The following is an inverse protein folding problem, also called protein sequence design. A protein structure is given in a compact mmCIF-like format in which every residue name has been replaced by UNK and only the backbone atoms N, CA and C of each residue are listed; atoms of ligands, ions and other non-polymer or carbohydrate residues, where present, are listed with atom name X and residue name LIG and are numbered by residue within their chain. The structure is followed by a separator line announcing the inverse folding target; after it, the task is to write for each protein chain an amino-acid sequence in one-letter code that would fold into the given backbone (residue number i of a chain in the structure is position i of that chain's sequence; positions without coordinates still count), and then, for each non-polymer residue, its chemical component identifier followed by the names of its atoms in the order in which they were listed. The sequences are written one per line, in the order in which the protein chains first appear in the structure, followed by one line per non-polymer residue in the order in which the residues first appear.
data_IF_330105495003
#
_entry.id   IF_330105495003
#
_cell.length_a   1.000
_cell.length_b   1.000
_cell.length_c   1.000
_cell.angle_alpha   90.00
_cell.angle_beta   90.00
_cell.angle_gamma   90.00
#
_symmetry.space_group_name_H-M   'P 1'
#
loop_
_entity.id
_entity.type
_entity.pdbx_description
1 polymer ?
#
# COMPACT_ATOMS: atom_id res chain seq x y z
N UNK A 1 28.37 37.82 -9.30
CA UNK A 1 29.21 36.98 -8.05
C UNK A 1 29.84 37.93 -7.20
N UNK A 2 29.53 38.13 -5.52
CA UNK A 2 29.67 38.97 -5.22
C UNK A 2 30.54 38.25 -3.57
N UNK A 3 31.78 38.39 -3.73
CA UNK A 3 32.50 38.35 -1.80
C UNK A 3 32.24 39.42 -0.76
N UNK A 4 31.97 38.82 0.43
CA UNK A 4 32.61 39.81 1.55
C UNK A 4 32.97 39.31 2.47
N UNK A 5 34.31 39.58 2.97
CA UNK A 5 35.51 39.70 3.55
C UNK A 5 36.13 37.87 3.02
N UNK A 6 35.63 37.75 1.87
CA UNK A 6 36.77 36.29 0.96
C UNK A 6 34.94 35.23 1.21
N UNK A 7 34.21 35.61 1.72
CA UNK A 7 33.19 34.67 1.93
C UNK A 7 31.88 34.59 0.49
N UNK A 8 31.13 34.01 0.33
CA UNK A 8 30.22 34.42 -0.96
C UNK A 8 28.74 35.27 -0.12
N UNK A 9 28.59 36.69 -1.08
CA UNK A 9 27.75 37.35 -0.75
C UNK A 9 26.86 37.35 -1.86
N UNK A 10 25.56 37.85 -1.54
CA UNK A 10 24.48 38.69 -2.55
C UNK A 10 24.32 37.09 -3.50
N UNK A 11 23.53 38.06 -4.51
CA UNK A 11 22.99 37.22 -5.89
C UNK A 11 24.11 36.37 -6.59
N UNK A 12 23.97 35.48 -7.03
CA UNK A 12 25.36 34.37 -6.86
C UNK A 12 23.96 33.68 -8.38
N UNK A 13 24.43 33.32 -9.65
CA UNK A 13 24.00 32.47 -10.95
C UNK A 13 25.29 32.09 -11.38
N UNK A 14 25.09 30.79 -11.75
CA UNK A 14 26.11 29.68 -12.40
C UNK A 14 25.27 29.44 -13.90
N UNK A 15 26.35 29.46 -14.77
CA UNK A 15 25.97 29.07 -16.31
C UNK A 15 26.62 26.93 -16.80
N UNK A 16 26.18 26.31 -17.64
CA UNK A 16 26.53 25.43 -18.08
C UNK A 16 27.60 25.57 -18.52
N UNK A 17 28.11 24.31 -18.63
CA UNK A 17 29.73 24.35 -19.04
C UNK A 17 29.68 23.35 -20.59
N UNK A 18 29.58 23.85 -21.67
CA UNK A 18 29.75 22.90 -22.34
C UNK A 18 31.58 21.92 -23.01
N UNK A 19 32.36 22.62 -22.96
CA UNK A 19 33.98 22.32 -23.23
C UNK A 19 34.96 22.29 -21.71
N UNK A 20 35.22 21.10 -21.07
CA UNK A 20 36.48 21.81 -20.05
C UNK A 20 37.71 22.01 -20.43
N UNK A 21 37.92 22.05 -22.03
CA UNK A 21 39.20 22.02 -22.60
C UNK A 21 39.08 23.99 -22.52
N UNK A 22 37.98 24.68 -22.89
CA UNK A 22 38.22 25.92 -22.81
C UNK A 22 38.83 26.80 -21.77
N UNK A 23 39.78 27.01 -22.20
CA UNK A 23 40.59 27.16 -21.36
C UNK A 23 40.74 29.00 -20.62
N UNK A 24 39.87 29.97 -21.55
CA UNK A 24 39.72 31.27 -20.90
C UNK A 24 38.36 31.97 -21.91
N UNK A 25 37.81 33.01 -21.21
CA UNK A 25 36.83 33.70 -22.25
C UNK A 25 37.95 35.03 -21.61
N UNK A 26 38.12 36.04 -22.69
CA UNK A 26 38.66 37.36 -22.10
C UNK A 26 37.32 38.48 -22.11
N UNK A 27 37.32 38.95 -20.93
CA UNK A 27 36.00 39.77 -21.17
C UNK A 27 36.48 41.73 -20.53
N UNK A 28 36.92 41.82 -21.03
CA UNK A 28 37.93 43.30 -20.46
C UNK A 28 39.23 42.56 -20.39
N UNK A 29 39.59 42.75 -19.16
CA UNK A 29 41.26 42.67 -18.98
C UNK A 29 41.38 41.44 -17.52
N UNK A 30 40.54 40.72 -18.21
CA UNK A 30 40.50 39.44 -17.15
C UNK A 30 40.56 38.39 -17.83
N UNK A 31 41.69 37.28 -17.24
CA UNK A 31 42.06 36.42 -17.78
C UNK A 31 42.07 34.91 -16.98
N UNK A 32 41.18 33.90 -17.42
CA UNK A 32 40.04 32.94 -16.82
C UNK A 32 41.27 31.91 -17.06
N UNK A 33 41.36 30.74 -15.56
CA UNK A 33 42.18 29.04 -16.12
C UNK A 33 41.58 28.44 -15.11
N UNK A 34 40.73 27.45 -14.95
CA UNK A 34 40.23 26.34 -14.09
C UNK A 34 39.39 27.12 -13.25
N UNK A 35 38.22 28.51 -13.56
CA UNK A 35 37.51 28.95 -12.95
C UNK A 35 37.57 29.63 -11.71
N UNK A 36 38.93 29.68 -11.23
CA UNK A 36 39.52 30.93 -10.29
C UNK A 36 40.33 31.79 -11.04
N UNK A 37 39.99 33.21 -10.03
CA UNK A 37 41.17 34.48 -10.02
C UNK A 37 41.35 34.91 -9.23
N UNK A 38 42.23 35.56 -9.34
CA UNK A 38 42.52 36.52 -7.67
C UNK A 38 42.27 38.19 -8.53
N UNK A 39 41.80 38.94 -8.09
CA UNK A 39 41.90 40.21 -8.86
C UNK A 39 43.40 41.12 -7.80
N UNK A 40 42.86 42.39 -8.17
CA UNK A 40 44.56 43.17 -7.96
C UNK A 40 44.55 43.30 -6.50
N UNK A 41 43.53 42.93 -5.53
CA UNK A 41 43.07 43.07 -4.18
C UNK A 41 43.32 41.57 -3.46
N UNK A 42 43.40 40.36 -4.20
CA UNK A 42 43.95 39.41 -4.08
C UNK A 42 42.87 38.29 -3.79
N UNK A 43 41.52 39.07 -3.69
CA UNK A 43 40.23 38.48 -4.13
C UNK A 43 40.01 37.55 -4.57
N UNK A 44 39.37 36.36 -3.92
CA UNK A 44 39.25 34.99 -4.53
C UNK A 44 37.79 35.47 -5.66
N UNK A 45 38.23 34.92 -6.82
CA UNK A 45 36.74 34.95 -7.93
C UNK A 45 36.77 33.70 -8.21
N UNK A 46 35.60 33.20 -8.38
CA UNK A 46 34.97 31.21 -9.29
C UNK A 46 33.84 32.07 -10.32
N UNK A 47 33.96 31.51 -11.44
CA UNK A 47 33.19 31.56 -12.40
C UNK A 47 32.76 30.52 -13.43
N UNK A 48 32.08 30.41 -13.96
CA UNK A 48 32.06 29.15 -14.32
C UNK A 48 31.21 29.57 -16.32
N UNK A 49 32.30 29.23 -17.29
CA UNK A 49 31.08 29.76 -18.71
C UNK A 49 30.71 28.68 -19.65
N UNK A 50 29.64 28.72 -20.17
CA UNK A 50 29.26 27.96 -21.25
C UNK A 50 28.84 28.01 -22.24
N UNK A 51 29.04 27.16 -23.03
CA UNK A 51 28.76 27.96 -24.71
C UNK A 51 27.41 28.07 -25.31
N UNK A 52 26.58 27.38 -24.34
CA UNK A 52 25.21 28.19 -24.80
C UNK A 52 24.29 28.76 -24.23
N UNK A 53 25.17 29.72 -23.44
CA UNK A 53 24.63 30.94 -22.26
C UNK A 53 23.33 30.37 -21.29
N UNK A 54 22.68 29.37 -20.85
CA UNK A 54 22.10 28.80 -20.40
C UNK A 54 22.69 28.80 -18.81
N UNK A 55 21.62 29.04 -17.92
CA UNK A 55 22.07 29.08 -16.57
C UNK A 55 21.69 27.72 -15.99
N UNK A 56 23.09 27.44 -14.86
CA UNK A 56 22.74 26.62 -14.38
C UNK A 56 22.54 26.62 -12.54
N UNK A 57 23.01 27.43 -12.14
CA UNK A 57 21.73 27.51 -10.88
C UNK A 57 22.16 29.74 -10.26
N UNK A 58 21.42 30.11 -9.88
CA UNK A 58 21.45 31.22 -9.37
C UNK A 58 20.35 31.07 -7.86
N UNK A 59 20.92 31.77 -6.81
CA UNK A 59 20.25 32.18 -5.39
C UNK A 59 21.17 33.26 -5.16
N UNK A 60 21.03 33.02 -3.27
CA UNK A 60 22.10 34.25 -2.67
C UNK A 60 22.75 33.58 -1.62
N UNK A 61 23.84 33.91 -1.42
CA UNK A 61 24.94 33.81 -0.44
C UNK A 61 24.48 34.86 0.51
N UNK A 62 24.60 34.35 2.29
CA UNK A 62 25.48 35.04 3.08
C UNK A 62 26.57 34.56 3.84
N UNK A 63 27.14 35.17 3.85
CA UNK A 63 28.55 34.82 4.90
C UNK A 63 28.79 33.22 4.45
N UNK A 64 28.95 33.04 3.15
CA UNK A 64 29.76 31.95 2.97
C UNK A 64 28.29 30.66 2.13
N UNK A 65 26.95 30.81 2.95
CA UNK A 65 26.00 29.89 2.96
C UNK A 65 24.84 30.45 2.27
N UNK A 66 24.53 29.42 1.62
CA UNK A 66 23.29 29.62 0.67
C UNK A 66 22.31 29.89 1.50
N UNK A 67 21.36 30.65 0.90
CA UNK A 67 20.30 31.56 2.04
C UNK A 67 19.09 31.79 0.64
N UNK A 68 18.02 31.88 1.55
CA UNK A 68 16.74 32.18 0.83
C UNK A 68 16.71 31.42 -0.65
N UNK A 69 15.87 32.17 -1.42
CA UNK A 69 15.44 31.04 -2.83
C UNK A 69 16.64 30.53 -3.90
N UNK A 70 16.79 29.44 -4.32
CA UNK A 70 16.92 29.25 -5.34
C UNK A 70 16.77 28.62 -6.75
N UNK A 71 17.55 28.24 -8.00
CA UNK A 71 16.77 27.71 -9.00
C UNK A 71 17.55 27.22 -9.55
N UNK A 72 17.50 25.75 -10.32
CA UNK A 72 18.45 25.21 -10.82
C UNK A 72 18.01 25.03 -12.33
N UNK A 73 18.83 25.27 -13.38
CA UNK A 73 18.18 24.47 -14.56
C UNK A 73 19.02 23.38 -15.47
N UNK A 74 18.42 22.47 -16.23
CA UNK A 74 19.03 22.07 -17.56
C UNK A 74 19.63 22.14 -18.41
N UNK A 75 20.92 21.93 -18.77
CA UNK A 75 21.69 22.50 -20.19
C UNK A 75 20.63 23.11 -21.61
N UNK A 76 19.45 22.59 -21.49
CA UNK A 76 18.59 22.92 -22.52
C UNK A 76 17.74 24.47 -21.84
N UNK A 77 18.25 25.08 -20.65
CA UNK A 77 17.63 25.87 -20.53
C UNK A 77 16.57 25.95 -19.41
N UNK A 78 15.47 24.78 -19.48
CA UNK A 78 14.41 24.36 -18.79
C UNK A 78 14.54 24.20 -17.34
N UNK A 79 14.01 24.80 -16.23
CA UNK A 79 14.14 24.60 -14.73
C UNK A 79 14.33 23.54 -14.41
N UNK A 80 15.12 22.67 -13.40
CA UNK A 80 15.38 21.60 -13.35
C UNK A 80 15.19 21.61 -11.90
N UNK A 81 15.20 22.29 -10.68
CA UNK A 81 15.14 22.11 -9.54
C UNK A 81 14.51 24.12 -9.01
N UNK A 82 13.58 24.15 -8.22
CA UNK A 82 13.94 24.82 -7.25
C UNK A 82 13.21 25.69 -5.61
N UNK A 83 13.76 25.59 -4.79
CA UNK A 83 13.37 25.81 -3.63
C UNK A 83 13.95 26.96 -2.76
N UNK A 84 14.56 26.45 -0.91
CA UNK A 84 15.13 26.98 -0.39
C UNK A 84 15.90 26.95 0.40
N UNK A 85 16.64 27.32 0.77
CA UNK A 85 17.99 27.24 1.60
C UNK A 85 17.73 28.25 2.86
N UNK A 86 18.66 27.42 3.53
CA UNK A 86 18.72 28.55 5.46
C UNK A 86 20.08 27.70 5.67
N UNK A 87 20.95 28.25 5.39
CA UNK A 87 22.52 27.87 6.10
C UNK A 87 23.28 26.55 5.57
N UNK A 88 23.01 26.92 4.12
CA UNK A 88 23.12 25.57 3.21
C UNK A 88 22.41 24.06 3.43
N UNK A 89 20.96 24.48 4.25
CA UNK A 89 20.19 23.46 4.13
C UNK A 89 18.82 23.82 3.51
N UNK A 90 18.52 22.22 2.79
CA UNK A 90 17.17 23.10 2.30
C UNK A 90 16.29 23.06 3.39
N UNK A 91 15.46 24.00 3.04
CA UNK A 91 14.27 24.64 3.91
C UNK A 91 12.72 24.54 3.43
N UNK A 92 11.80 24.53 3.38
CA UNK A 92 10.47 24.78 2.93
C UNK A 92 10.49 23.65 1.77
N UNK A 93 9.04 24.13 0.64
CA UNK A 93 8.50 23.70 -0.37
C UNK A 93 10.02 23.41 -1.62
N UNK A 94 10.73 22.50 -1.93
CA UNK A 94 11.50 21.94 -3.42
C UNK A 94 10.33 21.66 -4.10
N UNK A 95 10.49 22.31 -5.71
CA UNK A 95 9.92 21.36 -6.49
C UNK A 95 11.10 20.96 -7.83
N UNK A 96 11.07 19.74 -8.36
CA UNK A 96 11.56 19.44 -9.43
C UNK A 96 11.22 19.03 -10.63
N UNK A 97 11.98 19.32 -11.77
CA UNK A 97 10.96 19.65 -13.19
C UNK A 97 11.52 18.62 -13.90
N UNK A 98 10.96 17.86 -14.87
CA UNK A 98 12.01 17.16 -16.22
C UNK A 98 12.18 17.92 -17.13
N UNK A 99 13.06 17.83 -18.23
CA UNK A 99 13.10 18.79 -19.41
C UNK A 99 12.44 19.23 -20.23
N UNK A 100 11.32 18.82 -20.15
CA UNK A 100 9.72 19.17 -20.66
C UNK A 100 9.04 20.45 -20.10
N UNK A 101 9.84 20.80 -18.37
CA UNK A 101 9.19 21.71 -17.66
C UNK A 101 8.41 21.78 -17.17
N UNK A 102 7.40 20.59 -17.05
CA UNK A 102 6.71 19.28 -15.96
C UNK A 102 7.03 19.19 -14.37
N UNK A 103 6.40 19.63 -14.00
CA UNK A 103 7.06 19.14 -12.41
C UNK A 103 6.30 17.78 -11.91
N UNK A 104 7.93 16.95 -11.57
CA UNK A 104 8.18 15.76 -11.34
C UNK A 104 8.03 15.00 -10.09
N UNK A 105 8.42 16.25 -8.93
CA UNK A 105 8.33 16.11 -7.99
C UNK A 105 8.11 17.06 -7.19
N UNK A 106 7.71 17.12 -5.71
CA UNK A 106 7.30 17.93 -4.77
C UNK A 106 7.80 17.51 -3.39
N UNK A 107 9.03 17.95 -2.40
CA UNK A 107 9.46 17.39 -1.63
C UNK A 107 9.25 18.95 -0.42
N UNK A 108 8.81 18.11 1.04
CA UNK A 108 8.90 19.78 1.94
C UNK A 108 9.83 18.93 2.47
N UNK A 109 11.40 20.19 2.87
CA UNK A 109 11.95 19.81 3.65
C UNK A 109 12.08 20.65 4.76
N UNK A 110 13.27 20.58 6.36
CA UNK A 110 13.42 21.26 7.26
C UNK A 110 14.56 20.90 7.80
N UNK A 111 15.58 21.85 7.59
CA UNK A 111 16.90 21.56 8.07
C UNK A 111 17.67 20.27 6.90
N UNK A 112 17.25 20.27 5.87
CA UNK A 112 18.09 19.23 5.03
C UNK A 112 17.15 17.79 5.22
N UNK A 113 16.35 17.79 6.05
CA UNK A 113 15.20 16.80 6.64
C UNK A 113 14.19 16.47 5.88
N UNK A 114 13.47 15.64 5.49
CA UNK A 114 12.42 15.75 4.39
C UNK A 114 11.04 15.37 6.04
N UNK A 115 10.17 16.79 5.72
CA UNK A 115 9.34 17.20 6.95
C UNK A 115 8.19 17.75 6.63
N UNK A 116 7.31 17.03 6.10
CA UNK A 116 6.42 17.58 5.79
C UNK A 116 5.79 16.60 4.08
N UNK A 117 4.99 17.02 3.18
CA UNK A 117 4.50 16.18 2.43
C UNK A 117 5.52 16.34 0.93
N UNK A 118 5.86 15.30 0.52
CA UNK A 118 6.31 14.34 -0.41
C UNK A 118 5.24 14.19 -1.46
N UNK A 119 5.25 14.49 -2.84
CA UNK A 119 4.19 14.19 -3.96
C UNK A 119 5.34 13.48 -5.14
N UNK A 120 5.07 12.62 -5.68
CA UNK A 120 5.80 12.05 -7.01
C UNK A 120 4.62 12.36 -8.29
N UNK A 121 4.82 12.77 -9.59
CA UNK A 121 4.55 12.76 -11.19
C UNK A 121 5.38 11.57 -11.79
N UNK A 122 4.44 10.85 -12.62
CA UNK A 122 5.05 10.18 -13.55
C UNK A 122 4.19 10.45 -14.83
N UNK A 123 4.58 10.42 -16.29
CA UNK A 123 4.44 10.05 -17.18
C UNK A 123 3.27 8.40 -17.84
N UNK A 124 1.90 8.57 -17.09
CA UNK A 124 1.15 7.21 -17.73
C UNK A 124 1.29 7.24 -18.95
N UNK A 125 0.77 5.79 -18.98
CA UNK A 125 0.34 5.03 -20.38
C UNK A 125 0.06 5.79 -21.76
N UNK A 126 -1.13 6.86 -20.60
CA UNK A 126 -2.18 7.47 -21.54
C UNK A 126 -0.99 8.70 -21.93
N UNK A 127 0.13 8.95 -21.96
CA UNK A 127 0.89 9.99 -22.21
C UNK A 127 0.68 11.23 -21.23
N UNK A 128 -0.53 11.14 -20.26
CA UNK A 128 -0.73 12.34 -19.20
C UNK A 128 0.20 12.00 -17.70
N UNK A 129 0.56 13.15 -17.41
CA UNK A 129 1.44 13.43 -15.97
C UNK A 129 0.22 12.88 -14.96
N UNK A 130 0.47 11.71 -14.43
CA UNK A 130 -0.21 11.31 -13.05
C UNK A 130 0.48 11.30 -11.96
N UNK A 131 0.12 11.16 -10.81
CA UNK A 131 0.61 11.07 -9.41
C UNK A 131 1.29 9.39 -9.79
N UNK A 132 2.08 9.26 -8.82
CA UNK A 132 2.99 7.87 -8.94
C UNK A 132 2.52 7.38 -7.13
N UNK A 133 2.92 9.10 -6.34
CA UNK A 133 2.61 8.41 -4.71
C UNK A 133 2.85 9.52 -3.80
N UNK A 134 1.97 10.20 -3.03
CA UNK A 134 2.21 10.91 -2.27
C UNK A 134 2.44 10.31 -0.88
N UNK A 135 3.26 10.72 -0.03
CA UNK A 135 3.89 10.08 1.35
C UNK A 135 3.99 11.66 2.22
N UNK A 136 3.89 11.42 3.66
CA UNK A 136 4.04 12.72 4.50
C UNK A 136 5.48 12.07 5.61
N UNK A 137 6.51 12.91 5.61
CA UNK A 137 7.37 12.71 6.53
C UNK A 137 7.43 13.94 8.10
N UNK A 138 7.92 13.15 8.70
CA UNK A 138 8.31 13.75 9.93
C UNK A 138 10.05 13.37 9.80
N UNK A 139 10.78 14.53 10.60
CA UNK A 139 12.39 14.37 10.85
C UNK A 139 13.12 13.37 9.50
N UNK A 140 12.87 13.16 8.67
CA UNK A 140 13.38 12.41 7.87
C UNK A 140 13.32 10.59 7.93
N UNK A 141 11.70 10.78 8.36
CA UNK A 141 11.35 9.81 9.14
C UNK A 141 9.93 9.59 7.83
N UNK A 142 9.51 8.50 7.56
CA UNK A 142 8.08 8.14 6.80
C UNK A 142 6.99 8.37 8.38
N UNK A 143 6.00 9.05 7.78
CA UNK A 143 5.49 9.72 9.35
C UNK A 143 3.95 10.08 8.72
N UNK A 144 2.74 9.52 8.74
CA UNK A 144 1.39 9.37 8.10
C UNK A 144 1.19 8.72 6.65
N UNK A 145 0.29 9.35 6.50
CA UNK A 145 -0.18 8.41 5.09
C UNK A 145 0.69 8.35 3.85
N UNK A 146 0.45 7.09 2.98
CA UNK A 146 1.67 6.94 2.36
C UNK A 146 0.26 6.35 1.06
N UNK A 147 -0.15 7.12 0.51
CA UNK A 147 -0.49 6.87 -1.00
C UNK A 147 0.16 6.38 -2.50
N UNK A 148 -0.50 5.48 -3.00
CA UNK A 148 0.33 4.92 -4.46
C UNK A 148 -1.20 4.93 -5.34
N UNK A 149 -0.66 5.38 -7.06
CA UNK A 149 -1.35 5.19 -8.15
C UNK A 149 -1.09 4.47 -9.15
N UNK A 150 -1.94 3.97 -9.62
CA UNK A 150 -1.75 3.20 -10.82
C UNK A 150 -2.82 3.74 -11.62
N UNK A 151 -2.06 4.28 -13.03
CA UNK A 151 -2.96 4.84 -13.90
C UNK A 151 -3.78 5.83 -13.79
N UNK A 152 -3.63 6.80 -12.70
CA UNK A 152 -4.20 7.96 -12.20
C UNK A 152 -4.93 7.77 -11.22
N UNK A 153 -5.66 6.23 -10.96
CA UNK A 153 -6.75 5.60 -9.66
C UNK A 153 -5.43 5.25 -8.87
N UNK A 154 -5.91 5.39 -7.47
CA UNK A 154 -5.96 5.25 -6.34
C UNK A 154 -5.80 3.76 -6.06
N UNK A 155 -4.36 3.02 -5.44
CA UNK A 155 -4.66 1.90 -5.94
C UNK A 155 -4.14 1.41 -4.65
N UNK A 156 -3.43 2.23 -3.39
CA UNK A 156 -2.99 1.87 -2.25
C UNK A 156 -2.70 3.00 -1.12
N UNK A 157 -3.54 3.11 0.27
CA UNK A 157 -2.90 3.76 1.36
C UNK A 157 -2.65 3.17 2.46
N UNK A 158 -1.02 3.52 2.93
CA UNK A 158 -1.06 2.69 3.92
C UNK A 158 -0.03 3.76 5.18
N UNK A 159 -0.47 4.15 6.33
CA UNK A 159 -0.24 5.08 7.14
C UNK A 159 0.91 3.98 8.39
N UNK A 160 1.92 5.11 8.27
CA UNK A 160 3.21 5.30 8.83
C UNK A 160 3.41 5.76 10.38
N UNK A 161 4.22 5.40 11.04
CA UNK A 161 4.40 6.14 12.19
C UNK A 161 6.11 5.80 12.75
N UNK A 162 6.96 6.41 11.65
CA UNK A 162 8.42 6.38 11.80
C UNK A 162 8.79 5.04 11.65
N UNK A 163 10.27 4.59 11.75
CA UNK A 163 10.70 3.89 11.36
C UNK A 163 11.12 2.99 12.85
N UNK A 164 11.03 1.48 12.59
CA UNK A 164 11.94 1.04 13.35
C UNK A 164 13.37 1.21 14.27
N UNK A 165 14.02 0.60 15.48
CA UNK A 165 15.55 0.56 15.68
C UNK A 165 16.31 0.30 14.11
N UNK A 166 16.04 -0.46 13.29
CA UNK A 166 16.26 -1.31 12.34
C UNK A 166 16.38 0.05 11.40
N UNK A 167 15.98 0.67 11.26
CA UNK A 167 15.70 1.75 9.87
C UNK A 167 14.67 1.25 8.88
N UNK A 168 13.93 0.37 9.80
CA UNK A 168 12.47 -0.43 8.83
C UNK A 168 11.34 0.68 8.90
N UNK A 169 10.43 1.27 8.38
CA UNK A 169 9.31 1.93 8.01
C UNK A 169 8.15 0.54 8.64
N UNK A 170 7.59 1.37 10.22
CA UNK A 170 6.55 1.13 10.38
C UNK A 170 5.38 1.49 10.36
N UNK A 171 4.31 0.36 9.46
CA UNK A 171 2.84 0.65 9.36
C UNK A 171 2.10 0.75 10.71
N UNK A 172 1.54 1.84 11.18
CA UNK A 172 0.60 1.77 12.06
C UNK A 172 -0.41 2.39 11.85
N UNK A 173 -1.55 2.14 12.29
CA UNK A 173 -3.05 3.12 11.71
C UNK A 173 -3.49 3.06 10.51
N UNK A 174 -4.34 3.50 9.96
CA UNK A 174 -5.59 3.35 9.02
C UNK A 174 -4.88 2.69 7.61
N UNK A 175 -5.06 1.68 6.66
CA UNK A 175 -5.04 1.21 5.52
C UNK A 175 -5.82 1.41 4.29
N UNK A 176 -5.67 1.24 3.13
CA UNK A 176 -6.96 1.49 2.20
C UNK A 176 -6.64 0.76 0.69
N UNK A 177 -7.07 -0.26 0.19
CA UNK A 177 -6.91 -0.71 -1.22
C UNK A 177 -8.20 -0.65 -1.72
N UNK A 178 -7.84 -0.12 -3.04
CA UNK A 178 -8.63 0.15 -4.08
C UNK A 178 -8.93 -0.85 -5.06
N UNK A 179 -9.76 -1.05 -5.58
CA UNK A 179 -10.15 -2.07 -6.88
C UNK A 179 -9.00 -1.47 -8.18
N UNK A 180 -8.31 -2.00 -8.91
CA UNK A 180 -7.53 -1.43 -9.69
C UNK A 180 -8.72 -0.78 -11.02
N UNK A 181 -7.99 -0.09 -11.08
CA UNK A 181 -8.93 1.24 -12.84
C UNK A 181 -10.06 1.80 -12.10
N UNK A 182 -10.21 1.89 -10.23
CA UNK A 182 -11.24 2.57 -9.80
C UNK A 182 -11.07 3.13 -8.72
N UNK A 183 -11.98 4.14 -7.92
CA UNK A 183 -12.03 4.74 -6.72
C UNK A 183 -12.93 3.83 -5.73
N UNK A 184 -13.08 2.58 -6.06
CA UNK A 184 -14.11 2.10 -5.30
C UNK A 184 -13.24 1.25 -4.64
N UNK A 185 -13.17 1.02 -3.23
CA UNK A 185 -12.40 0.70 -2.33
C UNK A 185 -13.20 -0.99 -2.56
N UNK A 186 -11.77 -1.57 -2.32
CA UNK A 186 -11.91 -2.84 -2.13
C UNK A 186 -11.57 -3.65 -0.89
N UNK A 187 -10.45 -3.59 -0.14
CA UNK A 187 -10.51 -3.43 1.24
C UNK A 187 -9.92 -2.20 2.21
N UNK A 188 -10.58 -2.03 3.40
CA UNK A 188 -9.67 -1.32 4.54
C UNK A 188 -9.71 -1.78 5.94
N UNK A 189 -8.77 -1.16 6.60
CA UNK A 189 -8.58 -1.51 8.08
C UNK A 189 -7.25 -0.99 8.81
N UNK A 190 -7.33 -1.62 9.63
CA UNK A 190 -5.67 -0.87 10.43
C UNK A 190 -4.53 -1.71 10.55
N UNK A 191 -3.26 -1.16 10.50
CA UNK A 191 -2.17 -1.88 11.02
C UNK A 191 -1.73 -1.44 12.31
N UNK A 192 -0.80 -2.27 13.14
CA UNK A 192 -0.46 -2.55 14.17
C UNK A 192 0.99 -3.24 13.84
N UNK A 193 2.23 -2.36 14.50
CA UNK A 193 3.48 -2.79 13.86
C UNK A 193 3.48 -3.68 12.62
N UNK A 194 2.91 -2.98 11.44
CA UNK A 194 3.31 -3.96 10.24
C UNK A 194 2.46 -5.31 10.44
N UNK A 195 1.42 -5.11 10.96
CA UNK A 195 0.30 -6.58 10.61
C UNK A 195 -1.15 -5.82 10.77
N UNK A 196 -1.88 -5.99 10.18
CA UNK A 196 -3.65 -6.06 10.21
C UNK A 196 -3.95 -6.19 11.20
N UNK A 197 -4.63 -5.23 12.06
CA UNK A 197 -5.49 -5.62 13.32
C UNK A 197 -6.23 -4.64 13.79
N UNK A 198 -7.06 -5.03 14.22
CA UNK A 198 -8.87 -4.68 14.37
C UNK A 198 -9.42 -4.83 13.22
N UNK A 199 -11.02 -3.55 13.43
CA UNK A 199 -11.89 -3.74 12.34
C UNK A 199 -11.38 -4.00 10.61
N UNK A 200 -11.60 -4.86 10.19
CA UNK A 200 -11.35 -4.86 8.70
C UNK A 200 -12.68 -5.04 7.62
N UNK A 201 -12.56 -4.09 6.45
CA UNK A 201 -13.97 -4.04 5.46
C UNK A 201 -13.60 -4.46 4.21
N UNK A 202 -14.11 -5.21 3.95
CA UNK A 202 -13.92 -5.63 2.44
C UNK A 202 -15.36 -5.39 1.72
N UNK A 203 -14.76 -5.05 0.60
CA UNK A 203 -15.93 -4.66 -0.53
C UNK A 203 -16.14 -5.55 -1.61
N UNK A 204 -17.27 -5.11 -2.25
CA UNK A 204 -17.43 -5.49 -3.70
C UNK A 204 -17.21 -4.05 -4.63
N UNK A 205 -17.19 -4.80 -5.57
CA UNK A 205 -16.75 -3.56 -6.99
C UNK A 205 -18.33 -2.67 -7.29
N UNK A 206 -19.54 -3.01 -6.99
CA UNK A 206 -20.53 -2.07 -6.49
C UNK A 206 -20.52 -1.15 -5.28
N UNK A 207 -19.87 -1.14 -4.44
CA UNK A 207 -19.55 -0.80 -2.93
C UNK A 207 -19.81 -0.86 -1.91
N UNK A 208 -21.04 -2.40 -2.19
CA UNK A 208 -21.56 -3.05 -0.99
C UNK A 208 -20.89 -3.86 -0.32
N UNK A 209 -20.65 -3.85 1.08
CA UNK A 209 -19.93 -4.45 2.12
C UNK A 209 -19.72 -5.92 1.63
N UNK A 210 -18.78 -6.76 1.60
CA UNK A 210 -18.58 -8.04 1.18
C UNK A 210 -18.44 -9.04 2.82
N UNK A 211 -17.28 -8.59 3.49
CA UNK A 211 -17.38 -9.09 4.72
C UNK A 211 -16.81 -7.87 6.30
N UNK A 212 -16.69 -7.89 7.12
CA UNK A 212 -16.45 -7.29 8.27
C UNK A 212 -16.10 -8.38 9.01
N UNK A 213 -15.01 -7.55 9.86
CA UNK A 213 -15.10 -8.13 11.50
C UNK A 213 -13.87 -7.71 11.54
N UNK A 214 -13.09 -8.05 12.82
CA UNK A 214 -12.08 -8.02 13.74
C UNK A 214 -11.37 -8.84 13.64
N UNK A 215 -9.73 -8.64 12.85
CA UNK A 215 -8.61 -9.43 13.09
C UNK A 215 -7.49 -9.05 13.95
N UNK A 216 -7.20 -9.64 14.66
CA UNK A 216 -6.34 -10.00 15.65
C UNK A 216 -4.43 -10.20 15.28
N UNK A 217 -3.74 -9.49 15.78
CA UNK A 217 -2.25 -9.40 15.64
C UNK A 217 -1.61 -10.53 16.17
N UNK A 218 -0.74 -11.18 15.46
CA UNK A 218 0.13 -12.29 16.67
C UNK A 218 1.86 -11.50 16.23
N UNK A 219 1.83 -10.59 16.87
CA UNK A 219 3.59 -10.01 16.67
C UNK A 219 4.49 -11.07 16.52
N UNK A 220 4.24 -12.25 17.24
CA UNK A 220 5.43 -13.62 16.73
C UNK A 220 5.24 -13.92 16.01
N UNK A 221 3.99 -14.53 15.14
CA UNK A 221 4.28 -15.74 13.81
C UNK A 221 3.88 -14.48 12.82
N UNK A 222 4.08 -13.37 12.95
CA UNK A 222 3.57 -12.06 11.95
C UNK A 222 2.58 -11.83 11.05
N UNK A 223 1.50 -12.93 12.10
CA UNK A 223 -0.20 -13.34 10.91
C UNK A 223 -1.16 -12.30 11.50
N UNK A 224 -2.31 -12.02 11.29
CA UNK A 224 -3.35 -11.62 11.49
C UNK A 224 -4.27 -12.52 11.37
N UNK A 225 -5.07 -12.85 11.76
CA UNK A 225 -6.50 -14.32 12.14
C UNK A 225 -7.71 -13.47 12.46
N UNK A 226 -8.76 -13.64 11.57
CA UNK A 226 -10.17 -13.54 12.55
C UNK A 226 -10.67 -13.86 13.35
N UNK A 227 -11.14 -12.83 14.11
CA UNK A 227 -11.62 -13.12 15.85
C UNK A 227 -12.69 -12.69 16.14
N UNK A 228 -13.94 -13.53 16.77
CA UNK A 228 -15.18 -12.78 16.93
C UNK A 228 -15.93 -12.81 16.06
N UNK A 229 -16.97 -11.93 15.88
CA UNK A 229 -18.14 -12.20 15.04
C UNK A 229 -17.69 -11.69 13.51
N UNK A 230 -17.84 -12.10 12.77
CA UNK A 230 -17.74 -11.80 11.26
C UNK A 230 -19.12 -11.82 10.63
N UNK A 231 -19.48 -10.75 10.06
CA UNK A 231 -20.93 -10.51 9.25
C UNK A 231 -20.19 -10.54 7.76
N UNK A 232 -21.14 -11.15 6.84
CA UNK A 232 -21.33 -11.29 5.38
C UNK A 232 -22.04 -10.74 4.56
N UNK A 233 -21.94 -10.44 3.88
CA UNK A 233 -23.12 -10.04 2.70
C UNK A 233 -22.99 -10.42 1.22
N UNK A 234 -24.45 -10.60 0.60
CA UNK A 234 -24.59 -10.51 -0.42
C UNK A 234 -24.10 -9.36 -1.60
N UNK A 235 -23.63 -9.41 -2.60
CA UNK A 235 -23.73 -8.38 -4.18
C UNK A 235 -24.96 -7.27 -3.93
N UNK A 236 -25.93 -7.59 -3.31
CA UNK A 236 -26.85 -6.85 -2.55
C UNK A 236 -27.17 -5.77 -1.59
N UNK A 237 -26.52 -6.39 -1.11
CA UNK A 237 -26.06 -5.34 0.25
C UNK A 237 -26.86 -6.40 1.55
N UNK A 238 -27.44 -7.25 1.81
CA UNK A 238 -28.23 -7.77 2.50
C UNK A 238 -27.10 -9.15 2.89
N UNK A 239 -27.55 -8.90 4.73
CA UNK A 239 -26.42 -10.04 5.32
C UNK A 239 -27.10 -11.71 4.57
N UNK A 240 -25.72 -12.10 4.38
CA UNK A 240 -25.93 -13.44 3.80
C UNK A 240 -25.83 -14.99 4.89
N UNK A 241 -24.56 -14.37 5.80
CA UNK A 241 -24.47 -14.99 7.10
C UNK A 241 -23.93 -14.36 8.01
N UNK A 242 -23.47 -14.89 9.91
CA UNK A 242 -22.52 -14.66 10.55
C UNK A 242 -21.78 -15.51 10.65
N UNK A 243 -20.62 -15.41 11.31
CA UNK A 243 -19.61 -16.55 11.60
C UNK A 243 -19.00 -15.84 12.74
N UNK A 244 -19.07 -17.02 13.61
CA UNK A 244 -18.07 -16.56 15.43
C UNK A 244 -17.04 -17.25 15.11
N UNK A 245 -15.84 -16.67 15.16
CA UNK A 245 -14.35 -17.08 14.64
C UNK A 245 -13.79 -17.43 16.35
N UNK A 246 -14.72 -16.82 17.25
CA UNK A 246 -13.95 -16.98 19.26
C UNK A 246 -12.77 -16.57 19.06
N UNK A 247 -12.54 -15.99 20.32
CA UNK A 247 -11.39 -15.26 20.78
C UNK A 247 -10.06 -16.40 21.15
N UNK A 248 -8.97 -15.77 20.06
CA UNK A 248 -7.26 -16.72 20.19
C UNK A 248 -7.35 -17.84 19.86
N UNK A 249 -8.40 -18.43 19.28
CA UNK A 249 -8.20 -19.78 18.79
C UNK A 249 -7.45 -19.94 17.29
N UNK A 250 -6.86 -20.94 17.21
CA UNK A 250 -6.36 -21.50 16.36
C UNK A 250 -6.82 -21.95 14.85
N UNK A 251 -6.63 -20.92 13.73
CA UNK A 251 -7.33 -21.68 12.35
C UNK A 251 -6.57 -22.85 11.30
N UNK A 252 -7.55 -24.20 11.29
CA UNK A 252 -6.56 -24.79 10.29
C UNK A 252 -7.21 -25.10 9.18
N UNK A 253 -6.51 -25.98 8.24
CA UNK A 253 -7.37 -26.54 7.30
C UNK A 253 -7.75 -27.72 7.65
N UNK A 254 -8.91 -28.39 7.02
CA UNK A 254 -9.53 -30.09 7.10
C UNK A 254 -8.16 -30.79 7.01
N UNK A 255 -7.72 -30.95 6.07
CA UNK A 255 -6.70 -31.89 5.94
C UNK A 255 -5.35 -31.94 7.22
N UNK A 256 -5.50 -30.87 7.48
CA UNK A 256 -4.49 -30.45 8.66
C UNK A 256 -4.95 -31.16 9.57
N UNK A 257 -6.17 -32.13 9.95
CA UNK A 257 -6.73 -32.53 11.22
C UNK A 257 -6.80 -34.33 10.91
N UNK A 258 -6.64 -35.54 11.75
CA UNK A 258 -6.89 -36.47 11.73
C UNK A 258 -7.59 -37.22 12.77
N UNK A 259 -8.01 -38.22 12.30
CA UNK A 259 -8.74 -39.26 13.84
C UNK A 259 -7.66 -40.47 14.07
N UNK A 260 -7.29 -39.98 15.29
CA UNK A 260 -6.41 -40.83 15.39
C UNK A 260 -6.93 -42.31 16.46
N UNK A 261 -8.11 -42.34 16.97
CA UNK A 261 -8.88 -43.63 17.29
C UNK A 261 -10.57 -43.74 17.38
N UNK A 262 -10.91 -44.53 17.77
CA UNK A 262 -12.51 -44.85 17.43
C UNK A 262 -13.36 -43.83 18.00
N UNK A 263 -12.89 -42.70 18.92
CA UNK A 263 -13.67 -41.54 19.44
C UNK A 263 -14.36 -40.77 18.57
N UNK A 264 -13.52 -40.73 17.12
CA UNK A 264 -14.12 -39.97 16.19
C UNK A 264 -13.51 -38.48 15.96
N UNK A 265 -12.80 -38.13 17.66
CA UNK A 265 -11.79 -37.15 17.96
C UNK A 265 -11.25 -36.56 16.50
N UNK A 266 -11.04 -35.57 16.43
CA UNK A 266 -10.18 -34.50 15.36
C UNK A 266 -8.72 -34.05 15.85
N UNK A 267 -7.68 -34.33 15.87
CA UNK A 267 -6.08 -33.78 15.93
C UNK A 267 -5.61 -32.99 15.10
N UNK A 268 -4.76 -32.20 15.35
CA UNK A 268 -4.15 -31.82 14.64
C UNK A 268 -2.75 -33.08 13.75
N UNK A 269 -2.68 -33.06 12.84
CA UNK A 269 -1.82 -34.09 12.36
C UNK A 269 -0.09 -33.99 12.96
N UNK A 270 0.42 -32.76 13.70
CA UNK A 270 1.63 -32.17 14.42
C UNK A 270 1.33 -32.84 15.87
N UNK A 271 0.48 -32.60 16.12
CA UNK A 271 -0.22 -32.73 17.61
C UNK A 271 -1.09 -33.86 17.84
N UNK A 272 -0.94 -35.29 18.33
CA UNK A 272 -2.26 -36.13 18.55
C UNK A 272 -2.22 -36.46 19.75
N UNK A 273 -2.09 -35.66 20.80
CA UNK A 273 -1.90 -35.86 22.03
C UNK A 273 -3.80 -34.92 22.54
N UNK A 274 -3.77 -33.96 21.92
CA UNK A 274 -4.84 -33.34 22.65
C UNK A 274 -5.67 -33.03 21.46
N UNK A 275 -7.06 -33.10 21.84
CA UNK A 275 -7.78 -33.18 20.62
C UNK A 275 -8.08 -31.47 20.56
N UNK A 276 -8.33 -31.42 18.87
CA UNK A 276 -8.26 -30.00 18.51
C UNK A 276 -9.47 -29.00 19.29
N UNK A 277 -9.06 -27.78 19.63
CA UNK A 277 -10.16 -26.64 19.48
C UNK A 277 -9.58 -25.58 18.56
N UNK A 278 -10.56 -25.17 17.92
CA UNK A 278 -10.44 -24.27 17.43
C UNK A 278 -11.03 -23.67 15.81
N UNK A 279 -10.83 -23.20 15.26
CA UNK A 279 -11.31 -23.00 13.63
C UNK A 279 -10.91 -24.14 12.08
N UNK A 280 -11.69 -24.19 11.51
CA UNK A 280 -11.56 -25.26 10.33
C UNK A 280 -11.89 -23.38 9.55
N UNK A 281 -10.60 -23.65 8.56
CA UNK A 281 -11.40 -22.59 7.46
C UNK A 281 -10.62 -23.40 6.35
N UNK A 282 -11.28 -23.92 5.26
CA UNK A 282 -10.75 -24.87 3.95
C UNK A 282 -11.14 -23.74 2.58
N UNK A 283 -10.42 -22.98 2.09
CA UNK A 283 -10.46 -22.00 1.21
C UNK A 283 -9.57 -22.99 0.05
N UNK A 284 -9.92 -22.74 -0.97
CA UNK A 284 -9.22 -22.76 -2.14
C UNK A 284 -8.15 -21.81 -2.72
N UNK A 285 -7.68 -22.13 -3.89
CA UNK A 285 -6.58 -20.95 -4.45
C UNK A 285 -6.82 -19.77 -4.80
N UNK A 286 -8.30 -19.76 -4.99
CA UNK A 286 -9.48 -18.64 -5.40
C UNK A 286 -10.10 -17.51 -4.43
N UNK A 287 -9.35 -17.96 -2.65
CA UNK A 287 -10.12 -17.64 -2.00
C UNK A 287 -11.68 -17.86 -1.26
N UNK A 288 -12.25 -19.25 -2.37
CA UNK A 288 -13.20 -19.54 -2.34
C UNK A 288 -13.30 -20.57 -0.79
N UNK A 289 -14.03 -20.35 0.49
CA UNK A 289 -14.16 -21.56 0.94
C UNK A 289 -15.08 -22.73 1.04
N UNK A 290 -14.39 -23.70 1.11
CA UNK A 290 -15.25 -25.24 0.91
C UNK A 290 -15.84 -25.26 2.31
N UNK A 291 -15.24 -25.03 3.38
CA UNK A 291 -15.81 -25.40 4.96
C UNK A 291 -15.05 -24.15 5.75
N UNK A 292 -15.95 -23.69 6.07
CA UNK A 292 -15.83 -22.65 7.69
C UNK A 292 -16.88 -23.95 9.03
N UNK A 293 -16.40 -23.76 9.53
CA UNK A 293 -16.42 -24.07 11.06
C UNK A 293 -15.77 -24.58 12.33
N UNK A 294 -16.71 -24.80 13.73
CA UNK A 294 -15.47 -24.23 14.72
C UNK A 294 -15.54 -25.61 15.30
N UNK A 295 -14.26 -26.16 16.23
CA UNK A 295 -14.10 -27.22 16.79
C UNK A 295 -13.91 -26.85 18.40
N UNK A 296 -14.38 -27.87 19.55
CA UNK A 296 -14.36 -27.85 20.77
C UNK A 296 -13.79 -29.05 21.33
N UNK A 297 -12.74 -29.55 21.71
CA UNK A 297 -12.52 -30.73 22.05
C UNK A 297 -12.35 -32.05 20.75
N UNK A 298 -11.58 -31.47 19.51
CA UNK A 298 -11.65 -32.49 18.53
C UNK A 298 -13.40 -32.61 17.89
N UNK A 299 -14.16 -32.21 18.71
CA UNK A 299 -15.98 -32.17 18.00
C UNK A 299 -16.20 -31.34 17.41
N UNK A 300 -17.33 -30.99 16.45
CA UNK A 300 -18.34 -30.29 16.12
C UNK A 300 -18.95 -29.17 17.16
N UNK A 301 -18.82 -27.78 17.07
CA UNK A 301 -19.35 -27.04 18.29
C UNK A 301 -19.20 -25.68 17.57
N UNK A 302 -20.31 -24.95 17.95
CA UNK A 302 -20.73 -23.58 17.18
C UNK A 302 -21.12 -23.95 15.41
N UNK A 303 -21.01 -22.62 15.18
CA UNK A 303 -21.58 -22.40 13.72
C UNK A 303 -20.61 -23.22 12.72
N UNK A 304 -21.32 -23.62 11.71
CA UNK A 304 -21.10 -24.66 10.66
C UNK A 304 -21.63 -24.45 9.09
N UNK A 305 -20.68 -23.60 8.17
CA UNK A 305 -21.50 -23.45 6.79
C UNK A 305 -20.21 -24.65 5.97
N UNK A 306 -20.87 -25.33 4.79
CA UNK A 306 -20.33 -26.18 3.29
C UNK A 306 -20.67 -25.45 2.83
N UNK A 307 -19.76 -25.21 1.29
CA UNK A 307 -20.20 -24.68 0.01
C UNK A 307 -19.96 -26.07 -1.19
N UNK A 308 -20.76 -25.82 -1.91
CA UNK A 308 -20.88 -26.86 -3.47
C UNK A 308 -19.20 -25.92 -3.48
N UNK A 309 -18.64 -27.77 -4.38
CA UNK A 309 -17.44 -27.40 -5.23
C UNK A 309 -17.27 -26.65 -6.44
N UNK A 310 -16.66 -25.78 -6.07
CA UNK A 310 -16.69 -24.94 -7.92
C UNK A 310 -16.01 -25.98 -8.69
N UNK A 311 -17.07 -26.73 -9.95
CA UNK A 311 -16.86 -26.83 -10.52
C UNK A 311 -16.83 -25.89 -11.46
N UNK A 312 -15.24 -26.50 -11.83
CA UNK A 312 -14.68 -25.24 -13.57
C UNK A 312 -15.45 -26.36 -14.40
N UNK A 313 -16.11 -25.47 -14.83
CA UNK A 313 -16.70 -25.84 -16.23
C UNK A 313 -15.85 -25.70 -17.66
N UNK A 314 -15.76 -26.66 -18.14
CA UNK A 314 -14.89 -26.99 -19.41
C UNK A 314 -15.46 -25.92 -20.22
N UNK A 315 -14.36 -25.30 -20.78
CA UNK A 315 -14.59 -24.34 -21.87
C UNK A 315 -15.16 -24.87 -22.58
N UNK A 316 -16.04 -25.00 -22.98
CA UNK A 316 -17.61 -25.22 -23.73
C UNK A 316 -17.46 -24.56 -25.14
N UNK A 317 -16.91 -24.82 -26.28
CA UNK A 317 -16.22 -24.73 -27.44
C UNK A 317 -17.83 -23.41 -27.71
N UNK A 318 -17.83 -22.61 -27.86
CA UNK A 318 -19.54 -22.02 -27.97
C UNK A 318 -19.41 -21.70 -29.56
N UNK A 319 -20.49 -22.62 -29.98
CA UNK A 319 -21.60 -22.36 -31.46
C UNK A 319 -22.21 -20.60 -30.87
N UNK A 320 -22.02 -20.19 -32.27
CA UNK A 320 -22.39 -18.49 -31.94
C UNK A 320 -23.87 -18.11 -31.40
N UNK A 321 -24.04 -17.76 -30.44
CA UNK A 321 -25.41 -17.30 -30.36
C UNK A 321 -25.16 -16.13 -29.78
N UNK A 322 -25.91 -14.98 -29.69
CA UNK A 322 -25.73 -13.56 -30.30
C UNK A 322 -25.89 -12.52 -29.09
N UNK A 323 -26.01 -13.08 -27.87
CA UNK A 323 -25.76 -12.43 -26.99
C UNK A 323 -24.54 -13.08 -25.98
N UNK A 324 -23.75 -11.77 -25.40
CA UNK A 324 -22.40 -12.65 -24.36
C UNK A 324 -23.12 -12.83 -22.67
N UNK A 325 -22.78 -13.94 -22.99
CA UNK A 325 -23.16 -14.78 -21.44
C UNK A 325 -21.86 -13.68 -20.79
N UNK A 326 -22.07 -13.45 -19.31
CA UNK A 326 -21.43 -12.65 -18.46
C UNK A 326 -20.50 -14.04 -17.94
N UNK A 327 -19.19 -13.84 -18.18
CA UNK A 327 -18.15 -14.99 -17.92
C UNK A 327 -18.02 -14.70 -16.44
N UNK A 328 -18.67 -15.43 -15.64
CA UNK A 328 -18.82 -15.73 -14.31
C UNK A 328 -18.17 -16.36 -13.63
N UNK A 329 -17.12 -16.24 -13.17
CA UNK A 329 -16.69 -17.75 -12.05
C UNK A 329 -17.61 -18.36 -10.77
N UNK A 330 -18.27 -18.91 -10.87
CA UNK A 330 -19.90 -19.33 -10.32
C UNK A 330 -18.12 -19.42 -8.95
N UNK A 331 -18.66 -18.74 -7.67
CA UNK A 331 -18.33 -19.72 -6.34
C UNK A 331 -19.33 -20.45 -6.27
N UNK A 332 -19.09 -21.50 -6.22
CA UNK A 332 -20.00 -22.60 -5.23
C UNK A 332 -21.14 -21.96 -4.28
N UNK A 333 -21.99 -21.89 -4.47
CA UNK A 333 -22.84 -21.44 -3.47
C UNK A 333 -23.19 -22.25 -2.31
N UNK A 334 -23.95 -21.75 -1.36
CA UNK A 334 -23.51 -22.61 0.11
C UNK A 334 -24.64 -23.91 -0.04
N UNK A 335 -24.35 -24.75 0.52
CA UNK A 335 -24.12 -26.07 0.14
C UNK A 335 -25.37 -26.50 1.71
N UNK A 336 -24.83 -25.93 3.00
CA UNK A 336 -25.53 -26.17 4.08
C UNK A 336 -25.56 -24.98 5.26
N UNK A 337 -25.94 -24.40 5.95
CA UNK A 337 -25.66 -23.60 6.89
C UNK A 337 -26.42 -24.14 8.17
N UNK A 338 -25.61 -24.47 9.26
CA UNK A 338 -26.16 -24.55 10.76
C UNK A 338 -25.38 -24.78 11.72
N UNK A 339 -25.66 -24.90 12.91
CA UNK A 339 -24.73 -25.15 14.25
C UNK A 339 -24.60 -26.50 14.88
N UNK A 340 -23.78 -26.93 15.53
CA UNK A 340 -23.32 -28.30 16.09
C UNK A 340 -23.05 -27.62 17.89
N UNK A 341 -23.71 -28.26 18.37
CA UNK A 341 -23.22 -28.39 19.60
C UNK A 341 -22.45 -29.93 19.99
N UNK A 342 -21.45 -29.70 20.96
CA UNK A 342 -20.64 -31.34 21.19
C UNK A 342 -21.05 -32.77 19.71
N UNK A 343 -20.94 -31.80 18.63
CA UNK A 343 -21.01 -32.95 17.62
C UNK A 343 -22.33 -33.35 17.03
N UNK A 344 -23.60 -32.89 17.80
CA UNK A 344 -24.19 -32.84 16.76
C UNK A 344 -25.17 -31.76 16.40
N UNK A 345 -26.04 -31.94 15.49
CA UNK A 345 -26.60 -30.83 14.82
C UNK A 345 -27.47 -30.00 15.96
N UNK A 346 -27.08 -28.91 16.26
CA UNK A 346 -28.20 -28.15 16.94
C UNK A 346 -28.75 -26.63 16.41
N UNK A 347 -29.72 -26.62 16.51
CA UNK A 347 -31.00 -24.85 16.31
C UNK A 347 -30.86 -25.17 14.72
N UNK A 348 -31.36 -24.25 14.43
CA UNK A 348 -31.82 -23.59 12.41
C UNK A 348 -30.58 -24.48 11.56
N UNK A 349 -31.07 -25.23 10.52
CA UNK A 349 -30.04 -26.05 9.59
C UNK A 349 -30.79 -25.63 8.47
N UNK A 350 -30.28 -24.95 7.54
CA UNK A 350 -31.03 -24.91 6.14
C UNK A 350 -30.45 -25.09 4.85
N UNK A 351 -30.64 -26.23 4.14
CA UNK A 351 -29.76 -26.93 2.66
C UNK A 351 -30.37 -25.84 1.91
N UNK A 352 -29.49 -25.89 0.82
CA UNK A 352 -29.52 -24.97 -0.48
C UNK A 352 -29.38 -26.13 -1.63
N UNK A 353 -30.01 -25.74 -2.50
CA UNK A 353 -29.81 -26.31 -4.05
C UNK A 353 -28.74 -25.00 -4.77
N UNK A 354 -27.93 -25.45 -5.54
CA UNK A 354 -26.75 -25.12 -6.36
C UNK A 354 -27.14 -23.64 -6.77
N UNK A 355 -28.58 -23.24 -7.25
CA UNK A 355 -28.78 -22.21 -7.62
C UNK A 355 -28.99 -21.60 -6.28
N UNK A 356 -28.86 -21.68 -5.09
CA UNK A 356 -29.06 -21.35 -4.09
C UNK A 356 -30.43 -20.76 -3.76
N UNK A 357 -31.65 -21.02 -3.82
CA UNK A 357 -32.75 -22.07 -3.28
C UNK A 357 -32.61 -22.52 -2.23
N UNK A 358 -33.59 -22.21 -1.38
CA UNK A 358 -33.80 -23.14 -0.15
C UNK A 358 -34.06 -24.74 -0.58
N UNK A 359 -33.33 -25.32 -0.05
CA UNK A 359 -33.74 -27.34 -0.53
C UNK A 359 -34.50 -27.47 0.65
N UNK A 360 -34.09 -27.29 2.06
CA UNK A 360 -34.68 -27.62 3.21
C UNK A 360 -34.38 -27.00 4.51
N UNK A 361 -35.32 -26.93 5.53
CA UNK A 361 -35.42 -26.11 6.81
C UNK A 361 -35.37 -26.79 7.96
N UNK A 362 -34.80 -26.98 8.96
CA UNK A 362 -35.12 -27.79 10.18
C UNK A 362 -34.53 -27.47 11.57
N UNK A 363 -35.44 -27.67 12.75
CA UNK A 363 -34.42 -27.25 13.63
C UNK A 363 -34.54 -28.48 14.22
N UNK A 364 -32.99 -28.28 14.84
CA UNK A 364 -32.35 -29.45 15.62
C UNK A 364 -31.80 -29.27 17.30
N UNK A 365 -32.29 -30.51 17.90
CA UNK A 365 -31.95 -30.58 19.21
C UNK A 365 -31.39 -31.86 19.41
N UNK A 366 -30.11 -31.79 20.01
CA UNK A 366 -28.61 -32.57 19.78
C UNK A 366 -29.06 -34.23 18.82
N UNK A 367 -29.39 -33.39 17.63
CA UNK A 367 -29.00 -34.12 16.51
C UNK A 367 -30.32 -34.93 16.04
N UNK A 368 -31.66 -34.94 16.50
CA UNK A 368 -33.22 -34.99 16.36
C UNK A 368 -33.98 -33.68 15.90
#
# INVERSE_FOLDING_TARGET
QRYKKGLAHGRWTKWYKEDPTLKYVENGNWQYKDGVYKDENNELWSWWWYLNDNKEEEGYYIDGNKEGAWVSWFETGVKSSEGAFSKNERDGLWLYYNEDGAVTQELTYSNDLLNGRETKWVISSSDSLGKEYEKFWKDGQLNGPATTWVDGFRSKMVTYKGESETGKEIANGPWVIWYPGSDQIMEQGFHKNNIRDGLTTYYYENGNKKKEGNLSANINQKLSKPEGVWTYWNKDGQIDFTFDYGKGLDHVKFKDLSKIDESELLYKIDDNTTPFTGVIVDENKEEEYEFLGRLKNGKKDGPWIRWYESKKVPEVVLMPTPEPQPKGTWSGGKETLGAYKDGKKHGLWTTYYSNQQIKDIGTYENGV
#
